data_IF_172180608185
#
_entry.id   IF_172180608185
#
_cell.length_a   1.000
_cell.length_b   1.000
_cell.length_c   1.000
_cell.angle_alpha   90.00
_cell.angle_beta   90.00
_cell.angle_gamma   90.00
#
_symmetry.space_group_name_H-M   'P 1'
#
loop_
_entity.id
_entity.type
_entity.pdbx_description
1 polymer ?
#
# COMPACT_ATOMS: atom_id res chain seq x y z
N UNK A 1 -5.99 -22.72 -7.73
CA UNK A 1 -6.97 -21.97 -6.77
C UNK A 1 -6.03 -21.47 -5.73
N UNK A 2 -5.30 -20.78 -5.46
CA UNK A 2 -4.65 -20.13 -4.79
C UNK A 2 -5.47 -19.33 -3.79
N UNK A 3 -5.59 -19.97 -2.65
CA UNK A 3 -6.13 -19.63 -1.89
C UNK A 3 -6.01 -18.67 -0.79
N UNK A 4 -5.57 -17.11 -0.97
CA UNK A 4 -5.28 -15.97 -0.33
C UNK A 4 -5.68 -16.17 0.54
N UNK A 5 -5.14 -16.82 1.79
CA UNK A 5 -5.65 -17.09 3.44
C UNK A 5 -4.94 -15.73 4.11
N UNK A 6 -5.47 -14.87 4.44
CA UNK A 6 -4.73 -13.92 5.12
C UNK A 6 -4.29 -14.69 6.38
N UNK A 7 -3.52 -15.06 6.33
CA UNK A 7 -2.46 -15.48 7.62
C UNK A 7 -2.27 -14.45 8.22
N UNK A 8 -2.44 -14.02 9.83
CA UNK A 8 -2.07 -13.17 10.02
C UNK A 8 -0.64 -13.52 10.19
N UNK A 9 0.04 -12.40 10.75
CA UNK A 9 1.93 -12.58 10.82
C UNK A 9 1.60 -13.40 12.26
N UNK A 10 2.80 -14.37 12.31
CA UNK A 10 3.23 -14.60 13.41
C UNK A 10 3.52 -14.41 14.56
N UNK A 11 2.63 -14.36 15.35
CA UNK A 11 2.69 -13.64 16.92
C UNK A 11 3.43 -14.05 17.66
N UNK A 12 3.91 -13.69 18.67
CA UNK A 12 4.62 -14.64 19.94
C UNK A 12 3.15 -15.24 20.65
N UNK A 13 3.53 -16.48 20.98
CA UNK A 13 2.37 -17.24 21.72
C UNK A 13 2.04 -16.35 22.88
N UNK A 14 2.78 -15.64 23.93
CA UNK A 14 2.18 -14.66 24.81
C UNK A 14 1.03 -13.88 23.96
N UNK A 15 0.59 -13.29 22.83
CA UNK A 15 -0.24 -12.43 22.64
C UNK A 15 -1.72 -13.65 22.59
N UNK A 16 -2.66 -12.75 22.86
CA UNK A 16 -4.04 -13.34 23.36
C UNK A 16 -5.19 -12.61 22.55
N UNK A 17 -4.93 -12.85 21.17
CA UNK A 17 -6.22 -12.31 20.83
C UNK A 17 -7.42 -11.98 21.06
N UNK A 18 -8.23 -11.07 21.61
CA UNK A 18 -10.10 -10.93 21.83
C UNK A 18 -10.84 -11.36 21.03
N UNK A 19 -10.67 -10.35 19.88
CA UNK A 19 -11.47 -10.30 18.57
C UNK A 19 -10.84 -10.98 17.20
N UNK A 20 -11.18 -10.98 16.08
CA UNK A 20 -10.34 -11.90 14.84
C UNK A 20 -9.54 -10.76 14.47
N UNK A 21 -8.58 -11.92 13.86
CA UNK A 21 -7.50 -10.66 13.46
C UNK A 21 -7.92 -9.58 12.38
N UNK A 22 -9.04 -10.19 11.64
CA UNK A 22 -9.94 -9.14 10.31
C UNK A 22 -10.31 -7.56 11.08
N UNK A 23 -10.47 -8.14 12.42
CA UNK A 23 -10.81 -6.46 13.04
C UNK A 23 -9.52 -5.72 13.75
N UNK A 24 -8.37 -6.28 14.12
CA UNK A 24 -6.99 -5.48 14.40
C UNK A 24 -6.51 -4.66 13.73
N UNK A 25 -6.17 -3.66 13.82
CA UNK A 25 -5.78 -2.53 13.08
C UNK A 25 -4.20 -2.29 13.05
N UNK A 26 -3.96 -2.80 14.65
CA UNK A 26 -2.56 -2.60 15.28
C UNK A 26 -2.12 -3.49 16.43
N UNK A 27 -1.00 -4.21 16.99
CA UNK A 27 -0.91 -4.35 17.93
C UNK A 27 0.56 -3.72 18.02
N UNK A 28 0.46 -3.76 19.48
CA UNK A 28 1.91 -2.72 20.04
C UNK A 28 2.30 -3.07 21.06
N UNK A 29 4.15 -3.49 21.34
CA UNK A 29 4.47 -4.90 21.98
C UNK A 29 5.45 -3.28 22.44
N UNK A 30 5.97 -3.09 23.63
CA UNK A 30 6.79 -2.34 24.79
C UNK A 30 7.01 -3.11 25.55
N UNK A 31 8.65 -2.65 26.05
CA UNK A 31 9.33 -3.49 26.82
C UNK A 31 8.82 -3.00 28.56
N UNK A 32 8.81 -4.00 28.64
CA UNK A 32 8.44 -3.45 30.56
C UNK A 32 6.81 -3.18 30.97
N UNK A 33 6.09 -3.85 29.61
CA UNK A 33 4.46 -3.10 29.32
C UNK A 33 3.99 -4.76 28.92
N UNK A 34 2.45 -4.83 28.69
CA UNK A 34 1.86 -5.76 28.54
C UNK A 34 1.46 -4.94 26.48
N UNK A 35 1.09 -6.20 26.05
CA UNK A 35 0.88 -5.98 24.44
C UNK A 35 -0.51 -5.09 24.07
N UNK A 36 -1.17 -3.68 23.67
CA UNK A 36 -2.36 -3.41 23.62
C UNK A 36 -2.05 -4.16 21.96
N UNK A 37 -3.55 -4.34 21.52
CA UNK A 37 -4.18 -4.64 20.33
C UNK A 37 -5.34 -3.47 20.58
N UNK A 38 -5.08 -2.88 19.10
CA UNK A 38 -6.09 -1.62 18.41
C UNK A 38 -6.90 -2.18 17.75
N UNK A 39 -8.31 -2.06 17.66
CA UNK A 39 -9.02 -2.44 16.19
C UNK A 39 -9.22 -1.31 15.36
N UNK A 40 -9.91 -1.57 14.09
CA UNK A 40 -10.05 -0.63 13.20
C UNK A 40 -11.37 0.62 13.49
N UNK A 41 -11.97 0.32 14.78
CA UNK A 41 -12.53 1.70 15.42
C UNK A 41 -12.02 1.98 16.38
N UNK A 42 -10.70 1.97 16.68
CA UNK A 42 -9.89 2.80 17.64
C UNK A 42 -10.05 2.27 19.36
N UNK A 43 -10.71 1.15 19.21
CA UNK A 43 -10.86 0.53 20.68
C UNK A 43 -9.42 -0.43 20.99
N UNK A 44 -9.09 -0.47 22.27
CA UNK A 44 -7.91 -0.71 22.72
C UNK A 44 -8.27 -1.50 23.56
N UNK A 45 -7.44 -3.26 23.43
CA UNK A 45 -7.16 -3.82 24.64
C UNK A 45 -6.09 -4.36 24.93
N UNK A 46 -5.89 -4.55 26.45
CA UNK A 46 -4.41 -5.77 26.67
C UNK A 46 -4.24 -6.80 26.18
N UNK A 47 -3.77 -7.28 25.37
CA UNK A 47 -3.71 -8.61 24.70
C UNK A 47 -2.79 -9.78 25.31
N UNK A 48 -1.58 -9.22 26.23
CA UNK A 48 -0.34 -10.19 26.95
C UNK A 48 -0.57 -9.61 28.28
N UNK A 49 0.24 -10.33 28.89
CA UNK A 49 1.19 -10.06 29.79
C UNK A 49 2.34 -9.42 29.44
N UNK A 50 3.51 -8.90 30.39
CA UNK A 50 4.24 -7.80 30.55
C UNK A 50 5.46 -8.49 29.73
N UNK A 51 5.87 -7.71 28.09
CA UNK A 51 6.65 -8.20 27.61
C UNK A 51 8.52 -7.84 28.44
N UNK A 52 9.33 -8.68 28.24
CA UNK A 52 10.79 -8.06 28.76
C UNK A 52 11.41 -7.93 27.61
N UNK A 53 12.86 -7.17 27.57
CA UNK A 53 13.78 -6.74 26.39
C UNK A 53 13.78 -7.94 25.48
N UNK A 54 14.49 -9.27 26.29
CA UNK A 54 14.75 -10.47 25.60
C UNK A 54 13.61 -11.13 24.89
N UNK A 55 12.23 -10.90 24.90
CA UNK A 55 10.90 -11.62 24.48
C UNK A 55 10.92 -10.80 22.96
N UNK A 56 11.34 -9.24 23.68
CA UNK A 56 11.12 -8.50 22.03
C UNK A 56 12.62 -8.40 21.09
N UNK A 57 13.85 -8.88 21.56
CA UNK A 57 14.24 -9.19 21.13
C UNK A 57 14.32 -9.94 20.22
N UNK A 58 14.02 -11.40 20.41
CA UNK A 58 13.77 -12.43 20.14
C UNK A 58 12.81 -12.42 18.93
N UNK A 59 11.57 -11.82 19.41
CA UNK A 59 10.51 -11.76 18.21
C UNK A 59 11.19 -10.80 17.23
N UNK A 60 11.96 -9.66 17.37
CA UNK A 60 12.54 -9.12 16.12
C UNK A 60 13.38 -9.84 14.99
N UNK A 61 14.03 -10.64 16.20
CA UNK A 61 14.90 -11.98 15.48
C UNK A 61 13.94 -12.55 14.35
N UNK A 62 13.15 -12.87 15.28
CA UNK A 62 12.26 -13.64 14.08
C UNK A 62 11.39 -13.38 13.13
N UNK A 63 11.07 -12.05 13.38
CA UNK A 63 10.68 -11.16 12.23
C UNK A 63 11.27 -11.14 11.13
N UNK A 64 12.94 -10.92 11.33
CA UNK A 64 13.76 -10.80 10.17
C UNK A 64 14.54 -12.29 9.85
N UNK A 65 13.51 -13.52 10.77
CA UNK A 65 13.83 -14.44 9.97
C UNK A 65 15.18 -15.29 10.24
N UNK A 66 15.77 -14.12 11.68
CA UNK A 66 17.53 -14.22 12.26
C UNK A 66 18.63 -14.07 11.25
N UNK A 67 17.98 -13.48 9.89
CA UNK A 67 18.77 -12.71 9.29
C UNK A 67 18.38 -11.13 8.97
N UNK A 68 18.92 -10.45 10.25
CA UNK A 68 19.05 -9.15 10.25
C UNK A 68 19.69 -7.76 9.37
N UNK A 69 20.68 -8.35 8.80
CA UNK A 69 21.56 -7.92 7.98
C UNK A 69 20.71 -7.75 6.15
N UNK A 70 19.87 -8.58 6.79
CA UNK A 70 19.22 -8.62 4.68
C UNK A 70 17.70 -7.90 4.94
N UNK A 71 17.41 -6.96 5.89
CA UNK A 71 16.60 -6.53 6.33
C UNK A 71 17.20 -4.86 6.74
N UNK A 72 18.50 -4.64 6.43
CA UNK A 72 19.29 -3.04 6.91
C UNK A 72 18.79 -1.91 6.59
N UNK A 73 18.28 -1.90 5.03
CA UNK A 73 17.52 -1.14 4.40
C UNK A 73 16.26 -0.85 4.96
N UNK A 74 15.37 -1.51 5.65
CA UNK A 74 14.12 -1.79 5.72
C UNK A 74 14.18 -1.31 7.35
N UNK A 75 14.82 -1.60 8.66
CA UNK A 75 15.66 -1.31 9.43
C UNK A 75 15.84 -0.24 9.76
N UNK A 76 16.83 0.56 8.38
CA UNK A 76 16.92 2.41 8.94
C UNK A 76 15.72 3.01 8.42
N UNK A 77 14.83 3.37 7.82
CA UNK A 77 13.67 3.16 7.00
C UNK A 77 12.37 3.25 8.21
N UNK A 78 12.76 2.21 9.30
CA UNK A 78 12.11 2.31 10.82
C UNK A 78 11.07 1.15 10.76
N UNK A 79 11.04 0.47 9.49
CA UNK A 79 10.13 -0.60 9.27
C UNK A 79 10.36 -1.89 8.92
N UNK A 80 9.29 -2.91 9.27
CA UNK A 80 10.17 -4.40 7.97
C UNK A 80 8.97 -4.90 7.75
N UNK A 81 8.53 -5.36 6.43
CA UNK A 81 7.29 -5.38 5.58
C UNK A 81 7.22 -7.11 6.02
N UNK A 82 6.01 -7.69 6.98
CA UNK A 82 6.29 -9.23 6.75
C UNK A 82 5.15 -9.59 5.45
N UNK A 83 4.94 -11.18 5.63
CA UNK A 83 4.19 -11.79 4.86
C UNK A 83 2.69 -11.25 5.34
N UNK A 84 1.75 -11.31 4.13
CA UNK A 84 0.26 -10.97 4.57
C UNK A 84 0.58 -8.90 4.59
N UNK A 85 1.41 -8.58 3.91
CA UNK A 85 1.67 -6.81 3.77
C UNK A 85 1.75 -6.31 5.18
N UNK A 86 1.75 -6.75 6.34
CA UNK A 86 1.49 -6.10 7.49
C UNK A 86 3.23 -5.71 7.93
N UNK A 87 3.10 -4.31 7.91
CA UNK A 87 4.29 -3.77 8.67
C UNK A 87 4.38 -3.64 10.25
N UNK A 88 5.98 -4.23 10.44
CA UNK A 88 5.86 -3.74 11.45
C UNK A 88 7.24 -2.65 12.18
N UNK A 89 6.49 -1.22 12.82
CA UNK A 89 7.52 -0.47 13.10
C UNK A 89 8.38 -0.71 14.54
N UNK A 90 9.53 -0.40 14.10
CA UNK A 90 10.63 -0.30 14.69
C UNK A 90 10.75 0.97 15.96
N UNK A 91 10.97 0.51 17.62
CA UNK A 91 11.55 1.83 18.47
C UNK A 91 12.57 0.84 18.76
N UNK A 92 13.40 1.99 19.32
CA UNK A 92 14.56 1.77 20.16
C UNK A 92 16.04 2.81 19.95
N UNK A 93 17.03 2.91 20.02
CA UNK A 93 17.95 4.09 19.74
C UNK A 93 18.71 3.88 18.30
N UNK A 94 18.23 4.92 17.31
CA UNK A 94 19.04 5.29 16.12
C UNK A 94 20.36 5.10 15.98
N UNK A 95 21.16 4.49 15.46
CA UNK A 95 22.31 4.23 14.97
C UNK A 95 22.61 5.23 13.49
N UNK A 96 23.37 6.10 13.76
CA UNK A 96 23.81 7.11 12.77
C UNK A 96 24.88 7.28 11.76
N UNK A 97 25.12 7.12 10.56
CA UNK A 97 26.43 7.32 9.99
C UNK A 97 26.71 8.25 8.80
N UNK A 98 26.95 9.20 8.52
CA UNK A 98 27.20 10.47 7.73
C UNK A 98 25.93 10.96 8.09
N UNK A 99 25.24 11.07 8.68
CA UNK A 99 23.81 11.84 9.20
C UNK A 99 22.68 11.26 9.30
N UNK A 100 22.91 9.57 8.34
CA UNK A 100 21.29 8.50 8.07
C UNK A 100 21.64 7.74 9.19
N UNK A 101 20.29 7.32 9.70
CA UNK A 101 20.02 6.35 10.08
C UNK A 101 20.70 4.96 9.02
N UNK A 102 21.23 4.08 9.78
CA UNK A 102 21.46 3.03 9.32
C UNK A 102 21.27 2.01 9.63
N UNK A 103 20.85 1.98 11.33
CA UNK A 103 20.23 0.48 12.29
C UNK A 103 19.69 1.37 13.47
N UNK A 104 18.83 0.53 13.75
CA UNK A 104 18.20 0.71 15.11
C UNK A 104 18.55 -0.78 16.16
N UNK A 105 19.24 -0.08 17.02
CA UNK A 105 19.14 -1.14 18.06
C UNK A 105 18.65 -0.83 19.38
N UNK A 106 18.89 -1.51 20.60
CA UNK A 106 18.43 -1.16 22.07
C UNK A 106 16.80 -1.28 21.78
N UNK A 107 16.41 -2.72 20.95
CA UNK A 107 14.88 -2.57 20.50
C UNK A 107 13.54 -2.13 21.73
N UNK A 108 13.16 -1.24 22.47
CA UNK A 108 12.69 -0.80 23.13
C UNK A 108 10.70 -1.01 22.88
N UNK A 109 10.18 -1.42 21.83
CA UNK A 109 8.99 -1.95 21.06
C UNK A 109 9.04 -1.92 19.54
N UNK A 110 7.82 -2.77 18.91
CA UNK A 110 7.31 -3.05 18.05
C UNK A 110 6.29 -2.86 17.50
N UNK A 111 5.72 -2.08 16.68
CA UNK A 111 4.50 -1.39 16.29
C UNK A 111 3.71 -2.54 14.70
N UNK A 112 2.98 -3.57 14.80
CA UNK A 112 2.59 -4.31 14.24
C UNK A 112 1.62 -3.51 13.47
N UNK A 113 1.57 -3.12 12.39
CA UNK A 113 0.42 -2.67 11.62
C UNK A 113 -0.03 -3.72 10.93
N UNK A 114 -1.58 -4.02 11.08
CA UNK A 114 -2.20 -5.17 10.20
C UNK A 114 -2.89 -4.60 9.06
N UNK A 115 -2.03 -4.88 7.68
CA UNK A 115 -2.45 -4.69 6.27
C UNK A 115 -3.78 -5.34 6.39
N UNK A 116 -5.06 -4.43 5.60
CA UNK A 116 -6.51 -5.03 5.82
C UNK A 116 -6.36 -5.01 4.18
N UNK A 117 -7.07 -6.03 3.34
CA UNK A 117 -7.40 -5.95 1.91
C UNK A 117 -9.06 -6.00 1.97
N UNK A 118 -9.44 -4.80 1.60
CA UNK A 118 -11.07 -4.49 1.62
C UNK A 118 -11.35 -5.00 -0.18
N UNK A 119 -12.00 -5.74 -0.04
CA UNK A 119 -12.42 -5.99 -1.38
C UNK A 119 -13.90 -5.65 -1.49
N UNK A 120 -13.94 -4.98 -2.77
CA UNK A 120 -15.07 -4.41 -3.22
C UNK A 120 -14.93 -3.09 -2.84
N UNK A 121 -14.33 -2.43 -2.41
CA UNK A 121 -14.21 -0.58 -2.00
C UNK A 121 -13.93 0.10 -3.49
N UNK A 122 -13.93 -0.27 -4.68
CA UNK A 122 -13.14 0.23 -5.46
C UNK A 122 -15.01 -0.31 -6.38
N UNK A 123 -16.09 -1.01 -6.12
CA UNK A 123 -17.01 -1.27 -6.83
C UNK A 123 -17.88 -0.61 -7.90
N UNK A 124 -18.28 0.74 -6.68
CA UNK A 124 -19.07 1.99 -7.43
C UNK A 124 -17.68 2.56 -8.47
N UNK A 125 -16.86 2.63 -8.42
CA UNK A 125 -15.77 3.39 -9.42
C UNK A 125 -15.65 2.62 -10.42
N UNK A 126 -15.35 1.02 -10.12
CA UNK A 126 -15.49 0.03 -11.73
C UNK A 126 -16.59 -0.17 -12.40
N UNK A 127 -17.98 0.00 -11.70
CA UNK A 127 -19.02 0.04 -12.83
C UNK A 127 -19.25 1.21 -13.76
N UNK A 128 -18.93 2.53 -12.58
CA UNK A 128 -19.14 3.41 -13.21
C UNK A 128 -18.32 3.45 -14.74
N UNK A 129 -17.29 3.85 -14.11
CA UNK A 129 -16.21 3.95 -15.14
C UNK A 129 -15.02 2.76 -16.14
N UNK A 130 -14.88 1.48 -15.69
CA UNK A 130 -14.46 0.54 -15.93
C UNK A 130 -15.09 -0.25 -16.32
N UNK A 131 -16.29 -0.02 -16.10
CA UNK A 131 -17.00 -2.06 -16.48
C UNK A 131 -17.07 -2.11 -18.04
N UNK A 132 -17.39 -1.15 -18.43
CA UNK A 132 -17.62 -1.28 -20.09
C UNK A 132 -16.42 -1.63 -21.38
N UNK A 133 -15.17 -0.58 -20.49
CA UNK A 133 -13.68 -0.61 -21.35
C UNK A 133 -12.94 -0.18 -20.44
N UNK A 134 -11.25 -0.10 -20.35
CA UNK A 134 -10.54 0.45 -19.57
C UNK A 134 -10.26 1.29 -20.06
N UNK A 135 -10.37 2.67 -18.81
CA UNK A 135 -10.33 4.05 -19.40
C UNK A 135 -9.29 4.86 -18.39
N UNK A 136 -8.55 5.76 -19.12
CA UNK A 136 -7.40 6.63 -17.96
C UNK A 136 -7.96 7.01 -17.16
N UNK A 137 -7.96 6.93 -15.83
CA UNK A 137 -8.63 7.25 -14.58
C UNK A 137 -7.91 7.71 -13.62
N UNK A 138 -8.18 8.92 -12.92
CA UNK A 138 -7.10 10.16 -11.99
C UNK A 138 -8.40 9.51 -10.43
N UNK A 139 -7.65 9.36 -10.06
CA UNK A 139 -8.26 8.90 -8.32
C UNK A 139 -7.72 10.15 -6.89
N UNK A 140 -8.19 10.90 -7.19
CA UNK A 140 -8.19 12.28 -6.74
C UNK A 140 -9.06 11.92 -4.99
N UNK A 141 -7.86 12.64 -4.01
CA UNK A 141 -8.48 12.43 -2.67
C UNK A 141 -7.18 13.23 -1.63
N UNK A 142 -8.21 13.54 -0.41
CA UNK A 142 -7.40 14.07 0.61
C UNK A 142 -6.11 12.76 0.98
N UNK A 143 -5.50 12.70 1.90
CA UNK A 143 -4.30 12.01 2.59
C UNK A 143 -5.36 11.21 3.47
N UNK A 144 -5.05 9.54 3.60
CA UNK A 144 -6.36 8.85 3.89
C UNK A 144 -7.55 8.57 3.96
N UNK A 145 -7.94 9.03 2.64
CA UNK A 145 -9.15 8.94 1.96
C UNK A 145 -9.17 7.61 1.39
N UNK A 146 -8.38 6.59 1.11
CA UNK A 146 -8.29 5.36 0.77
C UNK A 146 -7.96 5.09 -0.57
N UNK A 147 -7.42 6.27 -1.14
CA UNK A 147 -6.89 5.66 -2.51
C UNK A 147 -5.94 4.70 -3.08
N UNK A 148 -5.14 4.27 -1.95
CA UNK A 148 -4.40 3.45 -2.42
C UNK A 148 -5.15 1.92 -1.98
N UNK A 149 -5.92 1.73 -0.88
CA UNK A 149 -7.16 0.79 -1.26
C UNK A 149 -8.19 0.59 -2.38
N UNK A 150 -8.49 1.86 -2.75
CA UNK A 150 -9.11 1.51 -3.82
C UNK A 150 -8.44 1.07 -5.39
N UNK A 151 -6.96 1.67 -5.70
CA UNK A 151 -6.09 1.08 -6.31
C UNK A 151 -6.00 -0.11 -6.38
N UNK A 152 -5.73 -0.95 -5.08
CA UNK A 152 -5.61 -2.16 -4.97
C UNK A 152 -6.83 -2.90 -5.85
N UNK A 153 -8.03 -2.77 -5.14
CA UNK A 153 -8.92 -3.01 -5.76
C UNK A 153 -9.16 -3.05 -7.36
N UNK A 154 -8.89 -1.81 -7.86
CA UNK A 154 -9.24 -1.58 -8.89
C UNK A 154 -8.38 -2.65 -10.05
N UNK A 155 -7.00 -2.72 -9.33
CA UNK A 155 -5.84 -3.35 -9.73
C UNK A 155 -6.27 -5.57 -9.94
N UNK A 156 -7.11 -5.85 -8.49
CA UNK A 156 -7.55 -6.90 -8.07
C UNK A 156 -8.43 -7.22 -9.36
N UNK A 157 -9.73 -6.34 -9.57
CA UNK A 157 -10.53 -6.64 -10.75
C UNK A 157 -10.36 -6.12 -12.21
N UNK A 158 -9.68 -5.83 -12.08
CA UNK A 158 -8.86 -5.75 -13.65
C UNK A 158 -8.02 -6.40 -14.11
N UNK A 159 -7.41 -7.05 -13.27
CA UNK A 159 -5.95 -8.06 -13.27
C UNK A 159 -6.94 -9.65 -13.70
N UNK A 160 -8.19 -9.78 -13.33
CA UNK A 160 -8.71 -10.63 -13.50
C UNK A 160 -9.24 -11.37 -15.16
N UNK A 161 -9.40 -9.77 -15.92
CA UNK A 161 -8.76 -9.83 -16.90
C UNK A 161 -8.72 -9.45 -17.95
N UNK A 162 -7.44 -8.42 -18.03
CA UNK A 162 -6.44 -7.40 -18.48
C UNK A 162 -5.32 -7.73 -18.03
N UNK A 163 -4.25 -7.33 -19.13
CA UNK A 163 -2.87 -7.14 -18.39
C UNK A 163 -2.67 -6.00 -17.76
N UNK A 164 -2.37 -6.06 -16.83
CA UNK A 164 -2.20 -4.89 -16.07
C UNK A 164 -0.95 -4.96 -14.89
N UNK A 165 0.13 -3.94 -15.06
CA UNK A 165 0.80 -3.09 -14.17
C UNK A 165 0.64 -2.40 -13.26
N UNK A 166 1.18 -2.31 -12.07
CA UNK A 166 1.29 -2.22 -10.91
C UNK A 166 2.98 -1.89 -10.46
N UNK A 167 3.00 0.12 -10.23
CA UNK A 167 4.29 1.03 -10.38
C UNK A 167 3.80 0.78 -9.14
N UNK A 168 4.72 0.46 -7.68
CA UNK A 168 4.05 0.61 -6.63
C UNK A 168 5.65 0.93 -6.09
N UNK A 169 6.27 2.25 -6.10
CA UNK A 169 6.80 2.78 -5.81
C UNK A 169 7.07 2.74 -3.88
N UNK A 170 6.58 2.54 -3.41
CA UNK A 170 6.22 2.93 -1.55
C UNK A 170 5.82 1.49 -1.35
N UNK A 171 5.70 0.24 -2.38
CA UNK A 171 5.25 -1.08 -1.79
C UNK A 171 4.13 -0.94 -1.17
N UNK A 172 3.30 -0.35 -1.50
CA UNK A 172 1.69 0.22 -0.22
C UNK A 172 0.18 -0.64 -1.30
N UNK A 173 0.65 -0.84 -2.59
CA UNK A 173 -0.50 -1.80 -3.31
C UNK A 173 -0.28 -3.00 -3.21
N UNK A 174 0.66 -3.05 -3.29
CA UNK A 174 0.68 -4.41 -3.73
C UNK A 174 1.06 -5.39 -2.25
N UNK A 175 2.09 -4.56 -1.58
CA UNK A 175 2.95 -5.11 -0.12
C UNK A 175 4.07 -6.14 0.15
N UNK A 176 4.48 -6.30 -1.69
CA UNK A 176 5.44 -7.18 -2.22
C UNK A 176 6.50 -7.57 -0.97
N UNK A 177 6.63 -8.84 -0.68
CA UNK A 177 7.53 -9.49 0.01
C UNK A 177 8.45 -10.16 -0.87
N UNK A 178 9.93 -10.10 -1.36
CA UNK A 178 11.32 -10.72 -2.21
C UNK A 178 10.25 -10.64 -3.38
N UNK A 179 9.98 -9.33 -3.95
CA UNK A 179 9.22 -9.62 -5.28
C UNK A 179 7.59 -10.02 -5.82
N UNK A 180 7.03 -10.96 -4.65
CA UNK A 180 6.05 -11.62 -4.98
C UNK A 180 4.65 -10.08 -4.00
N UNK A 181 3.79 -9.73 -4.80
CA UNK A 181 2.70 -9.41 -3.73
C UNK A 181 2.04 -10.79 -3.53
N UNK A 182 1.93 -9.94 -1.87
CA UNK A 182 1.38 -10.38 -0.49
C UNK A 182 0.00 -10.09 -0.63
N UNK A 183 -0.63 -9.11 -1.29
CA UNK A 183 -2.28 -8.74 -1.08
C UNK A 183 -2.62 -9.46 -2.77
N UNK A 184 -4.11 -9.40 -2.55
CA UNK A 184 -4.59 -9.76 -4.34
C UNK A 184 -4.69 -9.12 -4.92
N UNK A 185 -3.86 -8.48 -6.08
CA UNK A 185 -3.74 -7.23 -7.21
C UNK A 185 -4.21 -8.06 -8.61
N UNK A 186 -4.97 -9.43 -8.60
CA UNK A 186 -5.11 -9.98 -9.70
C UNK A 186 -4.42 -11.03 -10.07
N UNK A 187 -4.99 -11.81 -11.01
CA UNK A 187 -3.75 -13.04 -11.71
C UNK A 187 -3.12 -12.35 -12.93
N UNK A 188 -3.51 -11.57 -13.99
CA UNK A 188 -3.00 -10.90 -15.13
C UNK A 188 -2.22 -10.01 -14.17
N UNK A 189 -1.71 -9.61 -13.18
CA UNK A 189 -1.22 -8.66 -12.49
C UNK A 189 0.03 -8.29 -12.28
N UNK A 190 1.67 -7.70 -12.97
CA UNK A 190 2.45 -7.85 -12.61
C UNK A 190 3.03 -6.56 -11.93
N UNK A 191 3.65 -6.94 -10.85
CA UNK A 191 3.85 -5.45 -10.06
C UNK A 191 5.68 -5.16 -9.85
N UNK A 192 6.24 -3.73 -10.53
CA UNK A 192 7.34 -3.54 -9.99
C UNK A 192 7.39 -2.74 -8.90
N UNK A 193 8.13 -2.86 -7.99
CA UNK A 193 8.10 -2.40 -6.65
C UNK A 193 10.53 -2.14 -6.22
N UNK A 194 9.94 -1.05 -5.40
CA UNK A 194 11.00 -0.33 -5.19
C UNK A 194 12.17 0.15 -6.42
N UNK A 195 11.32 0.18 -7.66
CA UNK A 195 11.66 1.51 -9.11
C UNK A 195 11.30 2.61 -8.25
N UNK A 196 11.66 4.02 -9.24
CA UNK A 196 10.97 5.34 -9.20
C UNK A 196 9.80 5.31 -9.97
N UNK A 197 8.97 5.75 -10.07
CA UNK A 197 7.77 5.86 -10.72
C UNK A 197 7.35 5.61 -12.35
N UNK A 198 8.47 6.74 -12.79
CA UNK A 198 8.74 7.43 -14.05
C UNK A 198 9.40 5.96 -14.95
N UNK A 199 10.80 5.86 -13.86
CA UNK A 199 11.35 4.32 -14.67
C UNK A 199 10.98 2.96 -14.61
N UNK A 200 9.86 2.64 -13.86
CA UNK A 200 9.09 1.51 -13.30
C UNK A 200 7.65 1.57 -14.79
N UNK A 201 7.12 3.10 -14.81
CA UNK A 201 6.69 3.01 -16.31
C UNK A 201 6.84 2.35 -17.80
N UNK A 202 8.30 3.23 -17.89
CA UNK A 202 8.82 2.64 -18.81
C UNK A 202 9.72 1.77 -18.91
N UNK A 203 9.84 1.10 -18.36
CA UNK A 203 10.30 -0.67 -17.97
C UNK A 203 8.97 -1.47 -18.51
N UNK A 204 7.83 -0.96 -17.80
CA UNK A 204 6.59 -1.55 -17.69
C UNK A 204 6.06 -1.50 -19.77
N UNK A 205 6.16 -0.37 -20.35
CA UNK A 205 5.89 -0.45 -21.87
C UNK A 205 6.82 -0.98 -22.29
N UNK A 206 8.14 -0.99 -22.27
CA UNK A 206 8.76 -1.75 -23.36
C UNK A 206 9.13 -3.90 -22.69
N UNK A 207 8.39 -3.74 -21.61
CA UNK A 207 8.85 -4.86 -21.44
C UNK A 207 7.51 -5.96 -21.05
N UNK A 208 6.42 -5.82 -20.46
CA UNK A 208 5.65 -6.66 -20.28
C UNK A 208 4.04 -6.11 -21.07
N UNK A 209 4.15 -5.47 -22.07
CA UNK A 209 3.00 -5.48 -22.86
C UNK A 209 1.30 -5.01 -22.09
N UNK A 210 1.38 -3.63 -21.40
CA UNK A 210 0.40 -3.76 -20.28
C UNK A 210 -1.03 -3.34 -21.30
N UNK A 211 -1.95 -3.56 -20.83
CA UNK A 211 -3.18 -2.99 -21.14
C UNK A 211 -3.71 -1.50 -20.13
N UNK A 212 -2.94 -1.61 -18.58
CA UNK A 212 -3.54 -0.71 -18.21
C UNK A 212 -2.32 -0.50 -16.92
N UNK A 213 -1.84 0.62 -16.88
CA UNK A 213 -1.20 0.81 -15.71
C UNK A 213 -1.52 0.87 -14.48
N UNK A 214 -1.24 0.65 -13.36
CA UNK A 214 -1.54 1.48 -11.81
C UNK A 214 -0.80 1.71 -11.23
N UNK A 215 -0.54 2.61 -10.73
CA UNK A 215 0.50 4.17 -10.17
C UNK A 215 -0.11 4.45 -9.07
N UNK A 216 0.42 4.35 -7.75
CA UNK A 216 0.08 5.23 -6.85
C UNK A 216 0.26 6.91 -6.95
N UNK A 217 0.67 7.56 -5.95
CA UNK A 217 0.33 8.96 -5.90
C UNK A 217 1.58 9.65 -6.84
N UNK A 218 0.81 10.22 -8.00
CA UNK A 218 1.80 10.58 -9.20
C UNK A 218 2.30 12.49 -8.60
N UNK A 219 3.57 12.48 -8.37
CA UNK A 219 4.33 13.70 -8.13
C UNK A 219 5.46 13.94 -8.63
N UNK A 220 5.74 14.74 -10.16
CA UNK A 220 6.96 14.93 -10.91
C UNK A 220 6.71 13.83 -12.19
N UNK A 221 6.15 13.04 -12.22
CA UNK A 221 6.13 11.56 -13.22
C UNK A 221 4.90 11.92 -14.18
N UNK A 222 4.68 13.28 -14.74
CA UNK A 222 4.10 13.53 -15.95
C UNK A 222 4.35 12.94 -16.76
N UNK A 223 5.87 13.27 -17.61
CA UNK A 223 6.06 13.08 -18.72
C UNK A 223 6.23 11.42 -19.06
N UNK A 224 6.32 10.58 -18.25
CA UNK A 224 6.37 9.41 -18.27
C UNK A 224 4.46 8.55 -18.70
N UNK A 225 3.88 9.48 -17.43
CA UNK A 225 2.40 9.07 -17.66
C UNK A 225 1.95 9.45 -18.99
N UNK A 226 2.32 10.88 -19.49
CA UNK A 226 1.65 11.13 -20.59
C UNK A 226 2.34 10.61 -22.05
N UNK A 227 3.70 9.79 -21.57
CA UNK A 227 3.92 8.97 -22.97
C UNK A 227 3.23 7.43 -22.69
N UNK A 228 3.15 6.68 -21.50
CA UNK A 228 1.87 5.63 -21.32
C UNK A 228 0.61 5.75 -22.10
N UNK A 229 0.09 7.34 -21.86
CA UNK A 229 -1.32 7.82 -22.58
C UNK A 229 -1.08 7.84 -24.11
N UNK A 230 0.33 8.04 -24.43
CA UNK A 230 0.30 8.30 -26.03
C UNK A 230 0.26 6.93 -26.91
N UNK A 231 0.96 6.14 -26.05
CA UNK A 231 1.05 4.64 -26.56
C UNK A 231 -0.14 3.87 -26.70
N UNK A 232 -1.02 4.55 -26.36
CA UNK A 232 -2.67 3.99 -26.18
C UNK A 232 -2.35 3.39 -24.66
N UNK A 233 -1.68 2.89 -23.66
CA UNK A 233 -1.87 1.99 -22.21
C UNK A 233 -2.64 2.94 -21.70
N UNK A 234 -3.94 2.67 -20.91
CA UNK A 234 -4.31 3.15 -19.99
C UNK A 234 -4.21 3.61 -18.71
N UNK A 235 -4.11 4.48 -18.05
CA UNK A 235 -3.14 4.81 -16.51
C UNK A 235 -4.39 5.06 -15.75
N UNK A 236 -4.04 4.14 -14.77
CA UNK A 236 -5.12 4.44 -13.53
C UNK A 236 -4.15 5.19 -12.35
N UNK A 237 -3.86 6.09 -11.74
CA UNK A 237 -3.47 6.69 -10.42
C UNK A 237 -3.86 7.63 -9.76
N UNK A 238 -3.17 7.55 -8.61
CA UNK A 238 -3.86 8.67 -7.17
C UNK A 238 -3.02 10.08 -7.73
N UNK A 239 -3.84 10.41 -6.94
CA UNK A 239 -3.43 12.34 -7.08
C UNK A 239 -3.96 12.78 -5.48
N UNK A 240 -3.21 13.41 -5.02
CA UNK A 240 -3.86 14.45 -3.91
C UNK A 240 -3.98 15.63 -4.16
N UNK A 241 -5.44 15.60 -4.06
CA UNK A 241 -6.44 16.79 -4.45
C UNK A 241 -8.70 16.30 -3.47
N UNK A 242 -8.44 17.80 -3.31
CA UNK A 242 -9.62 17.31 -2.84
C UNK A 242 -10.74 17.71 -3.74
N UNK A 243 -10.58 18.28 -4.97
CA UNK A 243 -11.79 18.94 -6.18
C UNK A 243 -10.60 18.83 -7.15
N UNK A 244 -11.85 18.84 -8.38
CA UNK A 244 -11.16 19.31 -10.03
C UNK A 244 -10.50 20.47 -9.98
N UNK A 245 -10.63 21.09 -9.35
CA UNK A 245 -10.13 22.92 -10.05
C UNK A 245 -8.51 22.65 -8.92
N UNK A 246 -8.60 21.75 -8.06
CA UNK A 246 -6.92 21.63 -7.06
C UNK A 246 -6.63 20.33 -8.31
N UNK A 247 -6.85 19.45 -8.83
CA UNK A 247 -5.80 18.91 -9.88
C UNK A 247 -5.73 19.70 -10.98
N UNK A 248 -6.64 20.25 -11.23
CA UNK A 248 -6.14 21.45 -12.15
C UNK A 248 -4.74 22.75 -11.97
N UNK A 249 -4.92 23.18 -10.64
CA UNK A 249 -4.23 23.89 -10.16
C UNK A 249 -2.24 23.16 -9.55
N UNK A 250 -2.81 21.73 -9.33
CA UNK A 250 -1.39 21.34 -9.29
C UNK A 250 -0.33 20.46 -10.15
N UNK A 251 -1.38 20.10 -11.52
CA UNK A 251 -0.77 19.39 -12.64
C UNK A 251 -1.37 20.11 -13.89
N UNK A 252 -1.77 21.14 -13.93
CA UNK A 252 -2.38 21.97 -15.13
C UNK A 252 -3.68 21.23 -15.75
N UNK A 253 -4.04 21.85 -16.47
CA UNK A 253 -5.69 21.65 -16.95
C UNK A 253 -5.22 20.78 -18.33
N UNK A 254 -4.28 20.70 -18.86
CA UNK A 254 -3.60 20.05 -20.03
C UNK A 254 -3.34 18.38 -20.19
N UNK A 255 -2.72 18.08 -18.53
CA UNK A 255 -2.29 17.00 -18.18
C UNK A 255 -3.59 16.35 -17.45
N UNK A 256 -4.22 16.83 -16.98
CA UNK A 256 -5.36 16.84 -16.06
C UNK A 256 -6.32 15.87 -17.29
N UNK A 257 -6.48 16.93 -18.45
CA UNK A 257 -7.52 16.21 -19.80
C UNK A 257 -6.96 15.03 -20.59
N UNK A 258 -5.76 14.75 -20.30
CA UNK A 258 -5.33 13.38 -20.81
C UNK A 258 -5.78 12.34 -20.22
N UNK A 259 -6.69 12.27 -19.14
CA UNK A 259 -7.34 11.32 -18.67
C UNK A 259 -8.14 11.13 -19.15
N UNK A 260 -9.11 10.08 -19.44
CA UNK A 260 -10.86 9.69 -19.94
C UNK A 260 -11.58 10.39 -18.42
N UNK A 261 -10.93 10.08 -17.60
CA UNK A 261 -12.43 10.44 -16.11
C UNK A 261 -11.32 10.92 -14.99
N UNK A 262 -11.52 11.54 -14.15
CA UNK A 262 -10.91 11.89 -13.02
C UNK A 262 -12.30 11.37 -11.20
N UNK A 263 -12.20 10.28 -10.91
CA UNK A 263 -12.96 10.34 -9.28
C UNK A 263 -12.33 11.16 -8.28
N UNK A 264 -13.20 11.86 -7.58
CA UNK A 264 -13.01 12.36 -6.15
C UNK A 264 -13.52 11.60 -5.13
N UNK A 265 -12.32 10.75 -4.22
CA UNK A 265 -12.96 10.45 -3.55
C UNK A 265 -12.71 10.59 -1.65
N UNK A 266 -13.67 10.48 -0.90
CA UNK A 266 -13.87 11.02 0.48
C UNK A 266 -13.08 9.86 1.15
N UNK A 267 -13.73 9.73 2.82
CA UNK A 267 -13.58 9.26 3.63
C UNK A 267 -14.17 7.85 2.59
N UNK A 268 -13.01 6.82 3.22
CA UNK A 268 -13.15 4.70 3.10
C UNK A 268 -13.24 4.87 1.57
N UNK A 269 -12.72 5.51 0.67
CA UNK A 269 -13.12 5.47 -0.92
C UNK A 269 -14.09 5.29 -1.52
N UNK A 270 -15.27 6.36 -1.16
CA UNK A 270 -16.40 6.79 -1.41
C UNK A 270 -16.26 7.68 -2.20
N UNK A 271 -16.96 7.76 -3.36
CA UNK A 271 -16.84 8.79 -4.16
C UNK A 271 -17.79 9.92 -3.67
N UNK A 272 -17.23 11.47 -4.17
CA UNK A 272 -17.62 12.28 -3.37
C UNK A 272 -18.33 13.01 -4.75
N UNK A 273 -19.57 13.14 -4.63
CA UNK A 273 -20.85 14.41 -5.77
C UNK A 273 -21.28 13.15 -6.56
N UNK A 274 -22.58 13.74 -7.19
CA UNK A 274 -23.59 12.76 -8.09
C UNK A 274 -22.51 12.33 -9.56
N UNK A 275 -21.33 12.80 -9.71
CA UNK A 275 -21.05 12.76 -11.06
C UNK A 275 -19.34 12.93 -10.34
N UNK A 276 -18.72 11.97 -10.66
CA UNK A 276 -17.52 11.74 -11.31
C UNK A 276 -17.34 12.27 -12.07
N UNK A 277 -15.97 13.18 -12.27
CA UNK A 277 -15.76 14.25 -13.63
C UNK A 277 -15.93 13.55 -14.77
N UNK A 278 -16.40 13.16 -15.99
CA UNK A 278 -15.37 12.91 -17.30
C UNK A 278 -14.94 14.51 -17.93
N UNK A 279 -13.73 13.49 -17.88
CA UNK A 279 -12.72 15.07 -18.83
C UNK A 279 -12.99 15.32 -19.70
#
# INVERSE_FOLDING_TARGET
>A
MISCKTTGPALPKKIRLTEPFSSIAEIRIRVGRPAVCVNIFGGMTVCSDIFSAEETDEFFAQICRYSVHSFQEDIAEGFVTLEGGHRVGICGTAVRENGRIVFIKDISGLNIRVAHQIKGCSDEIYERFLSARPCSLLIAGRPLSGKTTVLRDLARRLGERRRVTVIDTRNEISASVHGLPMLDVGLNTDVLCGCGKSEGIMMALRSMSPEVIICDEISHDEAAVEQALFCGVKVIAAAHAGSREELDRRFGSGFVKMFDAAAVIGERGRLIGERGVLL
#
